data_IF_044249938454
#
_entry.id   IF_044249938454
#
_cell.length_a   1.000
_cell.length_b   1.000
_cell.length_c   1.000
_cell.angle_alpha   90.00
_cell.angle_beta   90.00
_cell.angle_gamma   90.00
#
_symmetry.space_group_name_H-M   'P 1'
#
loop_
_entity.id
_entity.type
_entity.pdbx_description
1 polymer ?
#
# COMPACT_ATOMS: atom_id res chain seq x y z
N UNK A 1 -13.46 10.25 -19.37
CA UNK A 1 -12.97 8.71 -18.77
C UNK A 1 -13.69 7.98 -18.01
N UNK A 2 -14.61 8.51 -16.90
CA UNK A 2 -15.30 7.37 -16.19
C UNK A 2 -16.27 6.51 -17.30
N UNK A 3 -17.16 7.38 -18.49
CA UNK A 3 -17.89 6.66 -19.06
C UNK A 3 -17.27 5.62 -19.92
N UNK A 4 -15.86 5.23 -20.11
CA UNK A 4 -15.17 4.11 -20.89
C UNK A 4 -15.24 3.07 -19.71
N UNK A 5 -15.17 3.59 -18.53
CA UNK A 5 -15.09 2.61 -17.40
C UNK A 5 -16.30 2.22 -16.74
N UNK A 6 -17.31 2.58 -17.10
CA UNK A 6 -18.59 1.82 -16.72
C UNK A 6 -19.52 1.78 -17.92
N UNK A 7 -18.93 1.67 -19.00
CA UNK A 7 -19.75 1.02 -20.63
C UNK A 7 -19.80 -0.30 -20.54
N UNK A 8 -17.90 -0.58 -20.26
CA UNK A 8 -17.97 -2.41 -20.29
C UNK A 8 -17.05 -2.54 -18.63
N UNK A 9 -16.87 -3.71 -18.28
CA UNK A 9 -16.24 -3.86 -17.01
C UNK A 9 -14.63 -4.19 -17.23
N UNK A 10 -14.65 -4.45 -18.68
CA UNK A 10 -12.96 -5.01 -19.21
C UNK A 10 -12.08 -3.83 -18.92
N UNK A 11 -12.12 -2.58 -19.29
CA UNK A 11 -10.71 -1.84 -18.98
C UNK A 11 -10.44 -1.38 -17.59
N UNK A 12 -11.26 -1.17 -16.44
CA UNK A 12 -11.09 -1.44 -15.22
C UNK A 12 -10.47 -2.75 -14.83
N UNK A 13 -10.62 -4.24 -15.09
CA UNK A 13 -10.55 -5.24 -14.98
C UNK A 13 -8.90 -5.43 -15.46
N UNK A 14 -8.62 -5.12 -16.65
CA UNK A 14 -7.26 -4.57 -17.26
C UNK A 14 -6.36 -3.77 -16.18
N UNK A 15 -7.13 -2.45 -16.01
CA UNK A 15 -6.19 -1.49 -15.10
C UNK A 15 -5.80 -2.07 -13.56
N UNK A 16 -6.94 -2.77 -12.71
CA UNK A 16 -6.98 -3.61 -12.20
C UNK A 16 -5.45 -4.92 -11.98
N UNK A 17 -5.66 -5.61 -12.98
CA UNK A 17 -4.89 -6.25 -13.49
C UNK A 17 -3.48 -6.04 -13.52
N UNK A 18 -3.02 -4.87 -14.17
CA UNK A 18 -1.82 -4.11 -14.01
C UNK A 18 -1.37 -3.99 -12.97
N UNK A 19 -2.02 -2.91 -12.41
CA UNK A 19 -1.84 -2.37 -10.84
C UNK A 19 -1.53 -3.49 -9.92
N UNK A 20 -2.62 -4.25 -9.73
CA UNK A 20 -2.76 -5.64 -8.42
C UNK A 20 -1.55 -6.08 -9.20
N UNK A 21 -0.47 -6.80 -10.15
CA UNK A 21 0.80 -7.21 -10.75
C UNK A 21 1.61 -6.57 -10.05
N UNK A 22 1.64 -5.01 -11.04
CA UNK A 22 2.80 -4.39 -10.68
C UNK A 22 3.26 -4.00 -8.85
N UNK A 23 2.25 -3.69 -8.25
CA UNK A 23 2.34 -3.41 -6.56
C UNK A 23 3.16 -4.45 -6.12
N UNK A 24 2.94 -6.03 -6.27
CA UNK A 24 3.64 -7.00 -5.53
C UNK A 24 4.94 -6.81 -6.38
N UNK A 25 5.25 -6.98 -7.50
CA UNK A 25 6.18 -6.89 -8.05
C UNK A 25 7.68 -6.17 -7.38
N UNK A 26 6.78 -4.09 -7.65
CA UNK A 26 7.52 -3.42 -7.12
C UNK A 26 8.05 -3.60 -5.76
N UNK A 27 6.88 -3.93 -4.79
CA UNK A 27 7.34 -4.42 -3.38
C UNK A 27 8.60 -5.28 -3.41
N UNK A 28 8.43 -6.18 -4.06
CA UNK A 28 9.53 -6.89 -4.20
C UNK A 28 10.90 -6.46 -4.42
N UNK A 29 10.70 -5.92 -5.82
CA UNK A 29 12.12 -5.19 -5.62
C UNK A 29 12.40 -4.51 -5.09
N UNK A 30 11.90 -3.14 -4.28
CA UNK A 30 12.48 -2.57 -3.19
C UNK A 30 12.66 -3.21 -1.97
N UNK A 31 12.07 -4.45 -1.81
CA UNK A 31 13.04 -5.38 -0.58
C UNK A 31 14.13 -5.57 -0.65
N UNK A 32 14.07 -6.50 -1.99
CA UNK A 32 15.63 -7.24 -2.52
C UNK A 32 16.58 -5.94 -2.31
N UNK A 33 15.91 -4.57 -3.18
CA UNK A 33 17.51 -3.62 -2.78
C UNK A 33 17.52 -3.36 -1.55
N UNK A 34 16.71 -2.88 -0.96
CA UNK A 34 17.31 -2.71 0.93
C UNK A 34 17.96 -4.10 1.60
N UNK A 35 17.42 -5.15 1.22
CA UNK A 35 18.20 -6.37 1.85
C UNK A 35 19.78 -6.54 1.33
N UNK A 36 19.70 -6.48 -0.08
CA UNK A 36 21.17 -6.41 -0.89
C UNK A 36 21.98 -5.10 -0.07
N UNK A 37 21.85 -3.99 0.52
CA UNK A 37 22.59 -2.92 0.56
C UNK A 37 22.97 -3.44 2.06
N UNK A 38 22.13 -3.93 2.86
CA UNK A 38 22.76 -4.59 4.58
C UNK A 38 22.65 -3.56 5.22
N UNK A 39 22.79 -2.39 4.96
CA UNK A 39 22.42 -1.44 6.03
C UNK A 39 20.89 -0.82 6.70
N UNK A 40 20.23 -1.73 5.93
CA UNK A 40 18.40 -0.95 6.57
C UNK A 40 17.85 -2.36 6.98
N UNK A 41 17.37 -2.01 8.55
CA UNK A 41 17.02 -3.11 8.99
C UNK A 41 15.54 -3.04 9.73
N UNK A 42 14.96 -3.79 9.36
CA UNK A 42 12.99 -3.95 9.44
C UNK A 42 13.17 -4.32 11.04
N UNK A 43 12.03 -3.86 11.80
CA UNK A 43 11.66 -4.83 13.15
C UNK A 43 11.14 -5.92 12.79
N UNK A 44 10.55 -5.99 12.45
CA UNK A 44 9.33 -7.41 11.56
C UNK A 44 9.91 -7.45 9.94
N UNK A 45 9.33 -6.84 9.27
CA UNK A 45 8.92 -6.72 7.99
C UNK A 45 8.98 -5.61 7.49
N UNK A 46 9.43 -5.40 6.04
CA UNK A 46 9.09 -4.36 5.08
C UNK A 46 7.85 -4.27 4.39
N UNK A 47 7.59 -4.83 4.21
CA UNK A 47 6.08 -5.45 3.82
C UNK A 47 4.92 -5.19 5.10
N UNK A 48 4.19 -3.93 5.10
CA UNK A 48 3.26 -3.58 5.81
C UNK A 48 1.94 -4.77 6.06
N UNK A 49 1.41 -4.92 4.80
CA UNK A 49 0.02 -6.43 4.88
C UNK A 49 0.46 -7.80 5.12
N UNK A 50 -0.19 -8.02 6.41
CA UNK A 50 0.46 -9.36 7.13
C UNK A 50 0.38 -10.27 6.35
N UNK A 51 -0.85 -10.51 5.57
CA UNK A 51 -1.05 -11.35 4.36
C UNK A 51 0.39 -11.85 3.36
N UNK A 52 0.97 -11.00 2.93
CA UNK A 52 2.14 -10.89 2.05
C UNK A 52 3.38 -10.91 2.62
N UNK A 53 3.86 -10.69 4.00
CA UNK A 53 4.99 -10.69 4.69
C UNK A 53 5.98 -11.85 4.53
N UNK A 54 5.13 -13.01 4.72
CA UNK A 54 5.99 -14.60 4.41
C UNK A 54 6.39 -14.48 3.14
N UNK A 55 6.02 -14.23 2.27
CA UNK A 55 6.57 -14.04 0.87
C UNK A 55 7.56 -13.15 0.37
N UNK A 56 7.13 -11.94 0.98
CA UNK A 56 8.07 -10.67 0.27
C UNK A 56 9.05 -10.94 1.27
N UNK A 57 8.99 -11.32 2.48
CA UNK A 57 10.79 -11.44 3.07
C UNK A 57 11.12 -13.17 2.77
N UNK A 58 10.53 -14.36 2.01
CA UNK A 58 11.47 -15.03 1.23
C UNK A 58 11.33 -15.15 0.30
N UNK A 59 11.64 -13.69 -0.33
CA UNK A 59 11.64 -13.44 -1.58
C UNK A 59 11.14 -13.94 -3.04
N UNK A 60 10.17 -14.86 -2.68
CA UNK A 60 9.33 -15.34 -3.57
C UNK A 60 8.60 -14.42 -5.23
N UNK A 61 9.22 -15.01 -6.23
CA UNK A 61 8.89 -14.64 -6.94
C UNK A 61 7.76 -14.45 -7.64
N UNK A 62 6.55 -15.76 -6.94
CA UNK A 62 5.09 -15.95 -7.40
C UNK A 62 4.55 -16.05 -6.22
N UNK A 63 3.45 -15.37 -5.84
CA UNK A 63 2.35 -15.62 -4.35
C UNK A 63 1.59 -16.39 -4.95
N UNK A 64 1.46 -17.34 -4.37
CA UNK A 64 0.05 -18.09 -4.72
C UNK A 64 -1.54 -17.59 -4.03
N UNK A 65 -1.30 -16.35 -3.22
CA UNK A 65 -1.96 -16.47 -2.40
C UNK A 65 -2.26 -14.62 -3.30
N UNK A 66 -1.31 -13.84 -3.70
CA UNK A 66 -1.59 -13.09 -4.66
C UNK A 66 -2.30 -13.10 -5.74
N UNK A 67 -1.58 -14.46 -6.41
CA UNK A 67 -2.86 -14.83 -7.47
C UNK A 67 -3.57 -14.92 -7.11
N UNK A 68 -4.75 -15.47 -6.20
CA UNK A 68 -6.06 -15.93 -6.10
C UNK A 68 -6.80 -14.78 -5.56
N UNK A 69 -6.05 -13.96 -4.48
CA UNK A 69 -6.73 -12.11 -4.60
C UNK A 69 -6.50 -11.35 -5.88
N UNK A 70 -5.90 -12.01 -6.68
CA UNK A 70 -5.85 -10.88 -8.00
C UNK A 70 -7.48 -11.15 -9.02
N UNK A 71 -7.23 -13.11 -9.29
CA UNK A 71 -8.61 -13.25 -9.77
C UNK A 71 -10.02 -12.96 -8.98
N UNK A 72 -10.06 -13.10 -7.44
CA UNK A 72 -11.01 -12.80 -6.66
C UNK A 72 -11.37 -11.45 -6.50
N UNK A 73 -10.98 -10.20 -6.68
CA UNK A 73 -10.83 -9.20 -7.11
C UNK A 73 -11.18 -9.07 -8.04
N UNK A 74 -11.01 -9.23 -9.29
CA UNK A 74 -11.23 -9.40 -10.92
C UNK A 74 -12.42 -9.84 -10.62
N UNK A 75 -12.69 -10.92 -10.53
CA UNK A 75 -14.25 -11.29 -10.32
C UNK A 75 -15.34 -10.36 -9.70
N UNK A 76 -15.19 -9.77 -8.39
CA UNK A 76 -15.59 -8.56 -7.57
C UNK A 76 -16.09 -7.65 -8.49
N UNK A 77 -15.28 -7.14 -9.17
CA UNK A 77 -14.81 -6.24 -10.11
C UNK A 77 -16.39 -6.50 -11.52
N UNK A 78 -15.99 -7.39 -11.79
CA UNK A 78 -17.12 -7.90 -13.09
C UNK A 78 -18.41 -8.02 -12.14
N UNK A 79 -18.79 -8.82 -11.00
CA UNK A 79 -19.92 -8.85 -10.57
C UNK A 79 -20.62 -7.27 -10.27
N UNK A 80 -19.38 -6.76 -9.28
CA UNK A 80 -19.91 -5.02 -9.33
C UNK A 80 -20.19 -4.50 -10.27
N UNK A 81 -20.29 -4.39 -11.74
CA UNK A 81 -20.26 -3.99 -12.91
C UNK A 81 -21.79 -4.45 -13.04
N UNK A 82 -21.76 -5.71 -13.04
CA UNK A 82 -23.23 -6.41 -13.68
C UNK A 82 -24.51 -6.40 -12.88
N UNK A 83 -23.99 -6.06 -11.74
CA UNK A 83 -24.89 -5.66 -10.25
C UNK A 83 -24.93 -4.20 -10.72
N UNK A 84 -24.79 -3.04 -10.35
CA UNK A 84 -24.87 -1.80 -10.31
C UNK A 84 -24.79 -1.63 -11.64
N UNK A 85 -24.33 -1.99 -12.84
CA UNK A 85 -24.73 -0.89 -14.23
C UNK A 85 -25.72 -1.93 -14.65
N UNK A 86 -25.10 -3.17 -14.95
CA UNK A 86 -26.22 -4.12 -15.43
C UNK A 86 -27.64 -4.64 -14.85
N UNK A 87 -27.88 -4.48 -13.65
CA UNK A 87 -28.96 -4.91 -13.54
C UNK A 87 -30.10 -3.59 -12.44
N UNK A 88 -29.09 -2.99 -11.97
CA UNK A 88 -30.00 -2.03 -11.16
C UNK A 88 -29.60 -0.21 -11.62
N UNK A 89 -29.36 0.05 -12.85
CA UNK A 89 -28.56 1.16 -13.71
C UNK A 89 -28.34 2.33 -12.69
N UNK A 90 -27.41 1.86 -11.37
CA UNK A 90 -26.62 2.86 -10.65
C UNK A 90 -25.38 2.50 -11.07
N UNK A 91 -24.90 3.05 -11.91
CA UNK A 91 -23.46 3.68 -12.77
C UNK A 91 -22.42 4.41 -11.41
N UNK A 92 -22.97 5.02 -11.02
CA UNK A 92 -22.16 6.33 -10.44
C UNK A 92 -22.05 5.37 -8.73
N UNK A 93 -22.89 3.86 -8.54
CA UNK A 93 -22.13 3.39 -7.70
C UNK A 93 -20.65 2.28 -7.72
N UNK A 94 -21.15 2.03 -8.83
CA UNK A 94 -19.54 1.02 -9.48
C UNK A 94 -18.53 2.13 -10.27
N UNK A 95 -18.95 3.56 -10.52
CA UNK A 95 -17.91 4.53 -10.53
C UNK A 95 -16.82 4.41 -9.04
N UNK A 96 -17.51 4.78 -7.80
CA UNK A 96 -17.13 4.78 -7.00
C UNK A 96 -16.40 3.75 -6.25
N UNK A 97 -16.81 2.13 -6.64
CA UNK A 97 -16.12 1.47 -6.29
C UNK A 97 -15.10 0.95 -6.94
N UNK A 98 -14.88 1.35 -8.58
CA UNK A 98 -14.19 1.13 -8.82
C UNK A 98 -12.88 2.42 -8.83
N UNK A 99 -13.25 3.54 -8.56
CA UNK A 99 -12.37 4.50 -8.18
C UNK A 99 -11.67 4.50 -6.87
N UNK A 100 -12.93 3.66 -5.69
CA UNK A 100 -11.72 3.51 -4.30
C UNK A 100 -11.04 2.22 -4.80
N UNK A 101 -10.78 1.56 -5.64
CA UNK A 101 -9.87 0.23 -5.71
C UNK A 101 -8.72 0.67 -6.65
N UNK A 102 -9.13 1.70 -7.67
CA UNK A 102 -7.49 2.01 -8.78
C UNK A 102 -7.33 2.68 -8.37
N UNK A 103 -7.36 4.10 -7.47
CA UNK A 103 -6.65 4.81 -6.87
C UNK A 103 -6.60 4.88 -5.88
N UNK A 104 -6.50 3.94 -4.62
CA UNK A 104 -5.62 3.38 -3.99
C UNK A 104 -4.62 2.72 -4.96
N UNK A 105 -4.93 1.78 -5.42
CA UNK A 105 -3.68 1.37 -6.26
C UNK A 105 -2.51 2.52 -6.18
N UNK A 106 -3.08 3.14 -7.45
CA UNK A 106 -2.30 4.57 -7.58
C UNK A 106 -1.53 5.09 -6.59
N UNK A 107 -2.23 5.34 -5.55
CA UNK A 107 -1.52 6.03 -4.05
C UNK A 107 -0.60 5.05 -3.81
N UNK A 108 -0.79 3.49 -3.74
CA UNK A 108 0.49 2.78 -3.13
C UNK A 108 1.32 2.86 -3.88
N UNK A 109 0.79 2.35 -5.85
CA UNK A 109 2.14 2.66 -6.45
C UNK A 109 3.16 4.21 -6.18
N UNK A 110 2.94 5.00 -6.02
CA UNK A 110 3.50 6.04 -5.67
C UNK A 110 4.50 6.17 -4.72
N UNK A 111 4.10 5.29 -3.34
CA UNK A 111 4.87 5.05 -2.02
C UNK A 111 6.18 4.23 -2.70
N UNK A 112 5.54 3.07 -3.46
CA UNK A 112 6.81 2.38 -4.16
C UNK A 112 7.63 2.76 -5.15
N UNK A 113 7.31 3.47 -6.33
CA UNK A 113 8.36 4.62 -6.96
C UNK A 113 9.22 5.38 -6.20
N UNK A 114 8.62 6.33 -5.07
CA UNK A 114 9.69 6.73 -3.91
C UNK A 114 10.26 5.49 -3.41
N UNK A 115 9.89 4.37 -2.62
CA UNK A 115 10.81 3.71 -2.39
C UNK A 115 12.09 2.97 -2.83
N UNK A 116 11.94 2.73 -4.15
CA UNK A 116 12.34 2.11 -5.44
C UNK A 116 13.47 3.42 -6.13
N UNK A 117 12.65 4.34 -5.99
CA UNK A 117 13.80 5.82 -6.75
C UNK A 117 14.69 5.81 -5.00
N UNK A 118 14.56 6.06 -4.25
CA UNK A 118 15.57 5.41 -3.07
C UNK A 118 16.08 5.02 -3.01
N UNK A 119 15.95 3.84 -3.26
CA UNK A 119 16.97 1.73 -3.34
C UNK A 119 18.09 2.50 -4.56
N UNK A 120 17.55 3.24 -5.51
CA UNK A 120 18.62 3.11 -6.49
C UNK A 120 19.77 4.41 -6.54
N UNK A 121 18.91 5.59 -5.66
CA UNK A 121 19.63 7.21 -5.51
C UNK A 121 21.08 5.88 -4.55
N UNK A 122 20.78 5.42 -3.05
CA UNK A 122 21.54 4.70 -2.07
C UNK A 122 22.30 3.73 -3.01
N UNK A 123 22.10 3.58 -3.54
CA UNK A 123 22.68 2.19 -4.59
C UNK A 123 24.37 2.93 -5.62
N UNK A 124 23.39 4.13 -5.85
CA UNK A 124 24.28 5.21 -6.82
C UNK A 124 25.32 5.61 -6.41
N UNK A 125 25.04 6.74 -5.40
CA UNK A 125 25.66 7.75 -4.95
C UNK A 125 26.27 7.48 -3.68
N UNK A 126 25.71 6.38 -3.02
CA UNK A 126 26.27 6.10 -1.82
C UNK A 126 25.33 7.31 -0.57
N UNK A 127 27.13 7.48 0.57
CA UNK A 127 26.24 8.41 1.44
C UNK A 127 25.51 7.95 2.45
N UNK A 128 25.23 6.90 2.66
CA UNK A 128 24.79 6.11 3.62
C UNK A 128 25.71 5.49 4.18
N UNK A 129 26.34 5.33 5.41
CA UNK A 129 26.63 4.38 6.31
C UNK A 129 26.06 3.71 7.74
N UNK A 130 26.33 3.09 8.26
CA UNK A 130 25.91 2.09 9.85
C UNK A 130 25.04 0.99 9.61
N UNK A 131 24.23 1.20 10.33
CA UNK A 131 22.63 0.50 10.45
C UNK A 131 21.85 1.02 10.96
N UNK A 132 20.48 1.34 9.74
CA UNK A 132 19.46 2.24 10.05
C UNK A 132 18.24 1.01 10.36
N UNK A 133 18.29 1.49 11.23
CA UNK A 133 16.77 0.06 12.26
C UNK A 133 15.49 0.91 11.97
N UNK A 134 14.24 0.29 10.84
CA UNK A 134 12.76 0.89 11.25
C UNK A 134 11.85 0.12 11.86
N UNK A 135 11.71 1.23 12.73
CA UNK A 135 10.34 0.58 14.06
C UNK A 135 9.46 0.65 12.91
N UNK A 136 8.48 -0.55 12.97
CA UNK A 136 7.15 -0.89 12.46
C UNK A 136 6.04 0.05 12.73
N UNK A 137 6.11 1.03 14.33
CA UNK A 137 4.63 1.81 14.24
C UNK A 137 5.35 3.13 13.32
N UNK A 138 6.54 3.57 13.13
CA UNK A 138 7.18 4.44 12.33
C UNK A 138 6.52 4.58 10.91
N UNK A 139 6.71 3.01 10.11
CA UNK A 139 6.15 2.50 8.55
C UNK A 139 4.75 2.73 9.12
N UNK A 140 4.11 2.16 9.84
CA UNK A 140 3.29 2.87 9.84
C UNK A 140 2.30 3.89 9.47
N UNK A 141 2.70 4.91 10.53
CA UNK A 141 2.55 6.48 10.98
C UNK A 141 2.87 7.06 9.48
N UNK A 142 4.08 6.61 8.84
CA UNK A 142 4.52 7.36 7.56
C UNK A 142 3.64 7.13 6.46
N UNK A 143 3.57 5.71 6.44
CA UNK A 143 2.50 5.25 5.24
C UNK A 143 1.11 5.57 5.62
N UNK A 144 0.32 5.48 6.98
CA UNK A 144 -1.22 6.88 7.32
C UNK A 144 -0.73 7.81 6.69
N UNK A 145 -0.05 8.36 6.69
CA UNK A 145 0.25 10.09 6.64
C UNK A 145 0.09 10.12 4.39
N UNK A 146 1.33 9.34 4.19
CA UNK A 146 0.70 8.82 3.09
C UNK A 146 -0.59 8.61 2.11
N UNK A 147 -1.39 8.24 2.88
CA UNK A 147 -2.21 7.53 2.19
C UNK A 147 -3.47 8.61 2.33
N UNK A 148 -3.35 9.43 3.92
CA UNK A 148 -4.41 10.92 4.14
C UNK A 148 -3.91 11.80 3.28
N UNK A 149 -2.37 12.13 2.73
CA UNK A 149 -2.33 13.29 2.24
C UNK A 149 -3.02 12.76 0.06
N UNK A 150 -3.03 11.09 0.08
CA UNK A 150 -3.94 10.91 -1.35
C UNK A 150 -5.47 11.72 -0.91
N UNK A 151 -5.76 11.14 0.06
CA UNK A 151 -7.59 11.15 0.20
C UNK A 151 -7.60 12.09 0.56
N UNK A 152 -7.04 13.74 0.50
CA UNK A 152 -7.29 14.56 0.45
C UNK A 152 -7.28 15.25 -0.92
N UNK A 153 -6.58 14.93 -1.59
CA UNK A 153 -5.76 15.27 -3.11
C UNK A 153 -6.91 14.89 -4.15
N UNK A 154 -7.92 13.32 -3.54
CA UNK A 154 -8.78 12.96 -4.54
C UNK A 154 -9.97 13.75 -3.99
N UNK A 155 -10.13 14.32 -2.28
CA UNK A 155 -11.27 14.82 -2.49
C UNK A 155 -11.52 16.19 -2.83
N UNK A 156 -10.43 16.88 -3.09
CA UNK A 156 -10.12 18.16 -3.88
C UNK A 156 -10.91 18.29 -5.12
N UNK A 157 -10.07 16.91 -5.94
CA UNK A 157 -10.14 16.34 -6.94
C UNK A 157 -12.38 16.45 -7.43
N UNK A 158 -12.63 15.42 -6.42
CA UNK A 158 -14.21 15.48 -6.32
C UNK A 158 -14.63 16.28 -6.37
N UNK A 159 -14.27 17.51 -5.37
CA UNK A 159 -15.09 18.91 -4.92
C UNK A 159 -15.28 19.37 -6.64
N UNK A 160 -13.85 19.42 -7.02
CA UNK A 160 -14.29 20.30 -8.34
C UNK A 160 -14.69 19.38 -9.96
N UNK A 161 -14.76 18.15 -9.82
CA UNK A 161 -15.56 17.33 -10.55
C UNK A 161 -16.95 16.47 -10.13
N UNK A 162 -17.03 16.19 -9.48
CA UNK A 162 -18.33 15.69 -8.61
C UNK A 162 -18.41 14.36 -9.04
N UNK A 163 -17.21 13.69 -8.96
CA UNK A 163 -16.90 12.40 -9.80
C UNK A 163 -17.06 11.60 -8.65
N UNK A 164 -17.83 10.29 -8.87
CA UNK A 164 -18.24 9.25 -7.93
C UNK A 164 -16.83 8.75 -7.79
N UNK A 165 -16.16 8.37 -8.61
CA UNK A 165 -14.80 7.99 -8.55
C UNK A 165 -13.70 8.14 -7.84
N UNK A 166 -13.51 9.46 -7.65
CA UNK A 166 -12.46 10.38 -6.78
C UNK A 166 -13.23 9.94 -5.55
N UNK A 167 -14.32 10.20 -5.03
CA UNK A 167 -14.49 10.31 -3.91
C UNK A 167 -14.55 8.84 -3.80
N UNK A 168 -14.71 7.63 -4.21
CA UNK A 168 -14.09 6.15 -4.02
C UNK A 168 -12.39 5.92 -3.47
N UNK A 169 -12.09 7.03 -4.23
CA UNK A 169 -10.38 6.61 -4.03
C UNK A 169 -10.11 7.50 -2.95
N UNK A 170 -10.44 8.44 -2.52
CA UNK A 170 -10.60 9.74 -1.33
C UNK A 170 -11.32 8.49 -0.08
N UNK A 171 -12.14 8.21 -0.09
CA UNK A 171 -12.63 6.81 1.01
C UNK A 171 -11.90 6.06 1.35
N UNK A 172 -11.23 5.24 -0.15
CA UNK A 172 -10.56 4.22 0.33
C UNK A 172 -8.65 4.28 1.07
N UNK A 173 -8.73 5.29 0.26
CA UNK A 173 -7.18 6.20 1.16
C UNK A 173 -7.30 6.09 2.19
N UNK A 174 -8.38 7.32 2.73
CA UNK A 174 -8.83 7.51 4.12
C UNK A 174 -9.00 6.29 5.11
N UNK A 175 -9.95 5.58 4.75
CA UNK A 175 -9.70 4.22 5.36
C UNK A 175 -8.77 3.41 6.08
N UNK A 176 -7.96 3.11 4.76
CA UNK A 176 -6.59 2.45 4.93
C UNK A 176 -5.69 3.00 5.87
N UNK A 177 -5.39 4.85 5.45
CA UNK A 177 -4.63 5.62 6.53
C UNK A 177 -5.23 5.40 8.36
N UNK A 178 -6.39 5.49 7.90
CA UNK A 178 -6.61 5.24 9.63
C UNK A 178 -6.71 3.52 10.36
N UNK A 179 -6.64 2.63 9.29
CA UNK A 179 -6.30 1.59 9.83
C UNK A 179 -5.03 1.32 10.19
N UNK A 180 -3.53 1.56 9.41
CA UNK A 180 -2.63 2.43 9.45
C UNK A 180 -2.37 2.93 10.50
N UNK A 181 -2.77 4.28 11.31
CA UNK A 181 -2.54 5.19 12.46
C UNK A 181 -2.89 4.13 13.59
N UNK A 182 -4.26 3.28 13.15
CA UNK A 182 -4.42 2.23 14.83
C UNK A 182 -3.53 0.94 14.97
N UNK A 183 -2.94 0.46 13.80
CA UNK A 183 -2.25 -0.16 14.12
C UNK A 183 -0.77 0.13 14.26
N UNK A 184 -0.29 1.81 14.42
CA UNK A 184 1.40 2.03 14.63
C UNK A 184 0.62 2.45 15.72
N UNK A 185 -0.46 2.84 16.26
CA UNK A 185 -0.67 3.41 17.86
C UNK A 185 -0.47 2.39 18.68
N UNK A 186 -1.25 0.88 18.43
CA UNK A 186 -0.72 0.43 19.01
C UNK A 186 0.75 -1.01 19.45
N UNK A 187 1.57 -0.26 18.87
CA UNK A 187 2.91 -0.70 18.42
C UNK A 187 3.42 0.34 20.18
N UNK A 188 4.40 -0.14 20.71
CA UNK A 188 5.26 0.32 21.82
C UNK A 188 6.12 1.89 20.70
N UNK A 189 6.33 2.46 21.20
CA UNK A 189 8.10 3.82 20.60
C UNK A 189 8.96 3.32 21.03
N UNK A 190 9.72 3.30 19.73
CA UNK A 190 11.58 3.01 20.21
C UNK A 190 11.88 3.25 21.30
N UNK A 191 11.62 4.45 21.75
CA UNK A 191 11.89 5.03 23.02
C UNK A 191 11.75 4.52 24.64
N UNK A 192 9.66 4.15 24.43
CA UNK A 192 9.52 3.29 24.95
C UNK A 192 10.14 1.73 25.53
N UNK A 193 10.78 1.06 24.32
CA UNK A 193 11.62 0.00 24.43
C UNK A 193 12.34 -0.13 25.20
N UNK A 194 13.18 1.65 24.61
CA UNK A 194 14.68 1.75 25.35
C UNK A 194 14.71 1.75 26.56
N UNK A 195 13.49 2.55 27.45
CA UNK A 195 13.54 2.13 28.88
C UNK A 195 12.39 1.41 29.77
N UNK A 196 12.51 0.64 29.05
CA UNK A 196 11.85 -0.93 29.41
C UNK A 196 12.41 -1.88 29.48
N UNK A 197 13.59 -1.91 29.10
CA UNK A 197 15.19 -2.76 29.29
C UNK A 197 15.62 -1.87 30.68
N UNK A 198 15.58 -3.05 31.55
CA UNK A 198 16.14 -2.78 32.67
C UNK A 198 17.78 -2.90 33.09
N UNK A 199 18.36 -1.75 33.19
CA UNK A 199 19.78 -1.59 33.32
C UNK A 199 20.07 -3.03 34.16
N UNK A 200 20.31 -3.80 33.41
CA UNK A 200 20.92 -5.35 33.70
C UNK A 200 22.48 -5.10 33.80
N UNK A 201 22.69 -4.48 35.54
CA UNK A 201 23.48 -4.67 36.11
C UNK A 201 25.00 -5.05 36.00
N UNK A 202 26.17 -4.64 35.30
CA UNK A 202 27.02 -5.28 34.59
C UNK A 202 27.83 -5.64 36.02
N UNK A 203 27.48 -5.38 37.12
CA UNK A 203 28.03 -5.38 38.42
C UNK A 203 28.66 -6.88 39.72
N UNK A 204 28.30 -8.08 38.47
CA UNK A 204 28.22 -9.44 38.94
C UNK A 204 29.60 -10.62 37.84
N UNK A 205 30.23 -10.45 38.56
CA UNK A 205 31.51 -11.43 37.70
C UNK A 205 32.89 -10.49 37.86
#
# INVERSE_FOLDING_TARGET
>A
MEYYLTSTPIPGMLLWFVLYVSDYYMTLSTARGYKKMGIFHFEKSFELTPQFQKDIDGQARVSRRHLFYLFAYTFVILFFWYLFVKSLGMDFLYSFFIGALLLLETAVHMRHFRNLRQVIIYEREGGLSGNITFGQRFSYLLSAFDMYSYAVLFLLVFVLTFSPFFLGGAFSCFATGFRHSRYGKKLPSAQAAQTAEPNADPSSG
#
